data_IF_457148842580
#
_entry.id   IF_457148842580
#
_cell.length_a   1.000
_cell.length_b   1.000
_cell.length_c   1.000
_cell.angle_alpha   90.00
_cell.angle_beta   90.00
_cell.angle_gamma   90.00
#
_symmetry.space_group_name_H-M   'P 1'
#
loop_
_entity.id
_entity.type
_entity.pdbx_description
1 polymer ?
#
# COMPACT_ATOMS: atom_id res chain seq x y z
N UNK A 1 -2.28 0.30 2.33
CA UNK A 1 -1.81 0.03 3.32
C UNK A 1 -3.31 0.12 4.22
N UNK A 2 -4.42 0.77 3.76
CA UNK A 2 -5.53 1.12 4.32
C UNK A 2 -6.28 0.00 4.89
N UNK A 3 -6.31 -1.23 3.84
CA UNK A 3 -6.60 -2.54 4.46
C UNK A 3 -5.89 -2.90 5.65
N UNK A 4 -4.54 -2.97 5.90
CA UNK A 4 -3.73 -3.20 7.03
C UNK A 4 -3.76 -2.50 7.91
N UNK A 5 -4.29 -0.94 7.89
CA UNK A 5 -5.32 -0.18 9.22
C UNK A 5 -6.19 -1.46 9.49
N UNK A 6 -6.87 -1.38 8.57
CA UNK A 6 -8.58 -1.76 9.10
C UNK A 6 -8.07 -3.43 9.52
N UNK A 7 -7.56 -4.37 9.41
CA UNK A 7 -7.21 -5.24 10.15
C UNK A 7 -6.44 -5.20 11.56
N UNK A 8 -5.59 -4.26 11.50
CA UNK A 8 -5.00 -3.57 13.13
C UNK A 8 -5.77 -3.18 13.62
N UNK A 9 -6.59 -2.23 13.34
CA UNK A 9 -7.90 -1.65 14.25
C UNK A 9 -9.31 -2.68 14.69
N UNK A 10 -9.28 -3.77 13.92
CA UNK A 10 -10.39 -4.55 14.44
C UNK A 10 -9.76 -5.86 15.50
N UNK A 11 -8.75 -6.25 14.91
CA UNK A 11 -7.68 -6.58 16.30
C UNK A 11 -7.46 -6.26 17.30
N UNK A 12 -7.32 -5.02 17.25
CA UNK A 12 -6.94 -3.86 18.66
C UNK A 12 -8.33 -3.97 19.48
N UNK A 13 -9.44 -4.15 18.65
CA UNK A 13 -10.64 -3.69 19.41
C UNK A 13 -11.53 -4.96 19.60
N UNK A 14 -11.29 -6.41 19.11
CA UNK A 14 -11.84 -8.16 19.28
C UNK A 14 -10.97 -8.88 19.70
N UNK A 15 -9.88 -8.73 20.02
CA UNK A 15 -8.88 -9.38 20.08
C UNK A 15 -9.22 -10.25 21.73
N UNK A 16 -9.55 -9.26 22.20
CA UNK A 16 -10.23 -9.87 24.11
C UNK A 16 -11.03 -10.79 24.11
N UNK A 17 -11.89 -10.80 22.69
CA UNK A 17 -13.15 -12.34 22.72
C UNK A 17 -12.37 -13.33 22.29
N UNK A 18 -10.87 -13.17 21.92
CA UNK A 18 -10.17 -14.32 21.60
C UNK A 18 -9.38 -14.68 23.14
N UNK A 19 -9.41 -14.08 23.99
CA UNK A 19 -8.34 -14.39 24.86
C UNK A 19 -7.09 -13.66 24.72
N UNK A 20 -6.80 -12.58 23.70
CA UNK A 20 -5.34 -11.64 23.71
C UNK A 20 -5.85 -10.70 24.63
N UNK A 21 -4.86 -9.72 24.31
CA UNK A 21 -4.11 -8.66 25.41
C UNK A 21 -3.93 -7.74 24.37
N UNK A 22 -5.20 -6.69 24.20
CA UNK A 22 -5.03 -5.50 22.86
C UNK A 22 -4.20 -4.75 23.67
N UNK A 23 -3.34 -4.49 24.45
CA UNK A 23 -2.42 -3.50 24.78
C UNK A 23 -1.04 -4.31 24.60
N UNK A 24 -1.10 -5.24 24.08
CA UNK A 24 -0.20 -6.00 23.92
C UNK A 24 0.35 -6.22 22.52
N UNK A 25 -0.49 -5.44 21.56
CA UNK A 25 -0.56 -6.22 20.21
C UNK A 25 1.14 -6.43 19.45
N UNK A 26 1.55 -7.57 18.98
CA UNK A 26 2.61 -6.77 18.12
C UNK A 26 2.21 -7.20 16.40
N UNK A 27 2.95 -6.71 15.66
CA UNK A 27 3.15 -6.30 13.83
C UNK A 27 4.17 -6.92 13.69
N UNK A 28 4.46 -8.25 13.02
CA UNK A 28 5.33 -8.04 11.90
C UNK A 28 5.05 -8.51 10.54
N UNK A 29 6.31 -8.72 9.69
CA UNK A 29 6.67 -8.65 8.58
C UNK A 29 7.87 -8.97 7.63
N UNK A 30 7.89 -9.43 6.76
CA UNK A 30 9.01 -9.74 6.08
C UNK A 30 8.73 -9.27 4.70
N UNK A 31 10.06 -8.79 3.65
CA UNK A 31 9.90 -8.09 2.89
C UNK A 31 9.16 -6.62 2.26
N UNK A 32 7.97 -7.15 1.69
CA UNK A 32 7.06 -5.87 1.14
C UNK A 32 6.15 -6.10 2.80
N UNK A 33 6.44 -6.65 3.58
CA UNK A 33 5.37 -6.54 4.50
C UNK A 33 6.49 -6.04 5.38
N UNK A 34 7.92 -6.57 5.61
CA UNK A 34 8.80 -5.51 6.19
C UNK A 34 8.48 -4.01 5.99
N UNK A 35 8.54 -3.34 5.23
CA UNK A 35 8.10 -2.12 4.57
C UNK A 35 6.68 -1.71 5.62
N UNK A 36 6.06 -2.71 5.13
CA UNK A 36 4.34 -2.27 5.66
C UNK A 36 4.61 -2.04 7.21
N UNK A 37 5.14 -3.00 7.96
CA UNK A 37 5.46 -2.65 9.55
C UNK A 37 6.12 -1.94 9.96
N UNK A 38 7.12 -1.00 8.99
CA UNK A 38 8.09 0.39 9.52
C UNK A 38 6.93 1.49 9.44
N UNK A 39 6.32 1.76 8.03
CA UNK A 39 5.05 2.69 7.84
C UNK A 39 4.29 2.25 8.98
N UNK A 40 3.15 1.41 9.38
CA UNK A 40 2.21 1.14 10.63
C UNK A 40 2.86 1.80 11.63
N UNK A 41 3.92 2.21 11.90
CA UNK A 41 4.78 2.43 13.37
C UNK A 41 4.17 4.14 13.26
N UNK A 42 4.27 4.33 11.79
CA UNK A 42 3.76 5.88 12.14
C UNK A 42 2.50 6.27 11.42
N UNK A 43 2.08 5.77 10.84
CA UNK A 43 0.80 6.36 10.53
C UNK A 43 -0.33 6.58 11.88
N UNK A 44 -0.85 7.26 11.57
CA UNK A 44 -1.75 8.27 12.78
C UNK A 44 -2.86 7.71 13.00
N UNK A 45 -3.64 6.86 12.34
CA UNK A 45 -4.65 5.78 12.79
C UNK A 45 -4.35 4.68 13.48
N UNK A 46 -3.10 4.27 13.50
CA UNK A 46 -2.67 2.96 14.15
C UNK A 46 -2.06 3.41 15.63
N UNK A 47 -2.00 4.95 16.21
CA UNK A 47 -1.86 5.51 17.78
C UNK A 47 -2.51 4.35 18.53
N UNK A 48 -1.70 3.61 19.19
CA UNK A 48 -1.93 3.10 20.68
C UNK A 48 -2.66 1.43 20.32
N UNK A 49 -2.46 1.31 19.08
CA UNK A 49 -2.97 -0.11 18.76
C UNK A 49 -1.65 -0.89 18.60
N UNK A 50 -0.54 -0.71 18.21
CA UNK A 50 0.68 -1.26 18.10
C UNK A 50 1.67 -1.10 19.27
N UNK A 51 1.92 -2.32 20.08
CA UNK A 51 2.95 -2.21 21.07
C UNK A 51 4.12 -2.76 20.56
N UNK A 52 4.34 -3.24 19.57
CA UNK A 52 6.01 -3.96 18.88
C UNK A 52 5.49 -4.20 17.63
N UNK A 53 6.55 -4.09 17.34
CA UNK A 53 7.09 -3.97 15.76
C UNK A 53 8.68 -5.10 15.21
N UNK A 54 8.41 -6.31 14.36
CA UNK A 54 9.22 -6.59 13.97
C UNK A 54 9.08 -6.65 12.07
N UNK A 55 10.35 -5.95 11.53
CA UNK A 55 10.43 -5.62 10.08
C UNK A 55 11.59 -6.99 10.04
N UNK A 56 11.45 -7.96 9.10
CA UNK A 56 12.05 -8.70 7.95
C UNK A 56 12.71 -8.13 7.27
N UNK A 57 13.90 -7.91 6.64
CA UNK A 57 14.52 -7.61 4.96
C UNK A 57 13.42 -6.88 4.29
N UNK A 58 13.53 -5.84 5.24
CA UNK A 58 12.18 -4.84 4.88
C UNK A 58 12.21 -3.37 5.73
N UNK A 59 12.77 -2.76 5.09
CA UNK A 59 12.76 -1.53 6.41
C UNK A 59 12.23 -0.10 5.16
N UNK A 60 11.28 1.04 6.58
CA UNK A 60 10.40 2.04 6.10
C UNK A 60 11.59 2.98 5.43
N UNK A 61 12.51 2.70 5.58
CA UNK A 61 13.51 4.05 4.55
C UNK A 61 13.63 3.37 3.46
N UNK A 62 13.69 2.09 3.15
CA UNK A 62 14.21 1.50 2.23
C UNK A 62 13.42 2.35 0.61
N UNK A 63 13.86 2.68 -0.49
CA UNK A 63 13.45 3.54 -1.63
C UNK A 63 12.00 2.47 -2.47
N UNK A 64 11.97 1.32 -1.66
CA UNK A 64 11.21 0.47 -2.58
C UNK A 64 10.05 0.76 -1.52
N UNK A 65 10.05 1.04 -0.03
CA UNK A 65 8.89 1.02 0.60
C UNK A 65 8.07 2.09 0.20
N UNK A 66 8.02 3.59 -0.67
CA UNK A 66 7.31 4.25 -0.99
C UNK A 66 7.13 4.44 -2.54
N UNK A 67 5.95 4.46 -3.39
CA UNK A 67 5.92 4.37 -4.57
C UNK A 67 6.39 5.43 -5.18
N UNK A 68 7.98 5.72 -5.98
CA UNK A 68 8.06 6.92 -6.56
C UNK A 68 7.18 6.99 -7.92
N UNK A 69 7.25 8.57 -8.30
CA UNK A 69 6.22 8.77 -9.62
C UNK A 69 5.10 8.18 -9.52
N UNK A 70 4.21 8.10 -8.58
CA UNK A 70 2.95 7.03 -8.80
C UNK A 70 2.17 7.93 -9.89
N UNK A 71 2.08 9.28 -10.23
CA UNK A 71 1.37 10.16 -11.05
C UNK A 71 1.40 9.73 -12.33
N UNK A 72 3.05 9.34 -12.83
CA UNK A 72 3.31 8.87 -13.94
C UNK A 72 2.97 7.64 -14.31
N UNK A 73 3.18 6.94 -13.09
CA UNK A 73 2.41 5.24 -12.84
C UNK A 73 0.70 5.30 -13.66
N UNK A 74 -0.01 6.39 -13.13
CA UNK A 74 -1.64 6.59 -12.67
C UNK A 74 -1.74 7.03 -14.62
N UNK A 75 -1.40 8.16 -15.09
CA UNK A 75 -1.60 8.33 -16.26
C UNK A 75 -1.00 7.68 -17.48
N UNK A 76 0.02 7.03 -17.58
CA UNK A 76 0.30 5.59 -18.00
C UNK A 76 -0.59 4.13 -18.21
N UNK A 77 -0.99 4.04 -17.22
CA UNK A 77 -2.52 3.38 -16.82
C UNK A 77 -3.59 3.57 -17.45
N UNK A 78 -4.14 4.77 -17.27
CA UNK A 78 -4.69 5.49 -17.60
C UNK A 78 -5.10 5.95 -19.22
N UNK A 79 -3.91 5.83 -20.33
CA UNK A 79 -3.50 5.95 -21.65
C UNK A 79 -3.72 4.61 -22.26
N UNK A 80 -3.67 3.32 -21.24
CA UNK A 80 -3.72 2.07 -22.06
C UNK A 80 -4.58 1.67 -21.76
N UNK A 81 -5.99 2.09 -21.07
CA UNK A 81 -7.63 2.02 -21.28
C UNK A 81 -8.50 3.20 -21.76
N UNK A 82 -7.80 4.17 -22.74
CA UNK A 82 -8.25 5.10 -23.07
C UNK A 82 -8.90 6.26 -22.40
N UNK A 83 -8.16 5.97 -20.94
CA UNK A 83 -9.24 7.30 -19.95
C UNK A 83 -8.31 8.47 -19.98
N UNK A 84 -9.67 9.61 -20.11
CA UNK A 84 -8.80 11.11 -20.34
C UNK A 84 -7.78 10.87 -19.02
N UNK A 85 -6.56 11.87 -19.49
CA UNK A 85 -5.34 12.55 -18.47
C UNK A 85 -5.74 13.79 -17.89
N UNK A 86 -6.85 14.58 -18.61
CA UNK A 86 -6.38 16.10 -18.17
C UNK A 86 -6.60 16.50 -16.79
N UNK A 87 -7.77 15.55 -16.17
CA UNK A 87 -7.34 15.48 -14.78
C UNK A 87 -6.89 13.92 -13.75
N UNK A 88 -6.98 14.39 -12.20
CA UNK A 88 -6.88 13.57 -11.54
C UNK A 88 -7.64 12.61 -11.27
N UNK A 89 -9.20 12.97 -11.30
CA UNK A 89 -10.39 12.72 -11.00
C UNK A 89 -11.17 12.08 -12.47
N UNK A 90 -10.90 12.63 -13.43
CA UNK A 90 -11.23 11.88 -14.71
C UNK A 90 -10.68 10.51 -14.81
N UNK A 91 -9.05 10.39 -14.83
CA UNK A 91 -8.37 9.15 -14.00
C UNK A 91 -8.73 8.08 -13.19
N UNK A 92 -8.97 8.62 -11.57
CA UNK A 92 -9.78 7.56 -11.21
C UNK A 92 -10.92 7.15 -11.21
N UNK A 93 -11.68 7.87 -11.87
CA UNK A 93 -13.41 7.52 -12.09
C UNK A 93 -13.32 6.73 -13.13
N UNK A 94 -12.41 6.72 -14.19
CA UNK A 94 -12.37 5.99 -15.35
C UNK A 94 -11.87 4.54 -15.14
N UNK A 95 -10.64 4.83 -14.09
CA UNK A 95 -9.71 3.35 -14.15
C UNK A 95 -10.55 2.58 -13.18
N UNK A 96 -11.69 3.01 -12.29
CA UNK A 96 -12.12 2.50 -11.77
C UNK A 96 -13.42 1.31 -12.36
N UNK A 97 -13.85 1.85 -13.59
CA UNK A 97 -14.54 1.30 -14.52
C UNK A 97 -13.82 0.33 -15.25
N UNK A 98 -12.91 -0.04 -14.98
CA UNK A 98 -11.85 -0.71 -15.58
C UNK A 98 -11.80 -2.18 -15.13
N UNK A 99 -12.08 -3.41 -15.70
CA UNK A 99 -12.49 -4.73 -15.33
C UNK A 99 -10.65 -5.41 -14.56
N UNK A 100 -10.77 -5.79 -13.16
CA UNK A 100 -9.83 -5.90 -12.28
C UNK A 100 -8.67 -6.91 -13.06
N UNK A 101 -9.18 -7.88 -13.93
CA UNK A 101 -8.18 -9.02 -14.60
C UNK A 101 -7.87 -7.99 -16.00
N UNK A 102 -8.07 -7.18 -16.10
CA UNK A 102 -7.51 -5.95 -17.16
C UNK A 102 -6.85 -5.57 -16.56
N UNK A 103 -7.13 -4.56 -14.93
CA UNK A 103 -6.04 -3.46 -14.55
C UNK A 103 -4.72 -4.21 -14.36
N UNK A 104 -5.09 -5.37 -13.47
CA UNK A 104 -3.74 -6.31 -13.05
C UNK A 104 -2.72 -6.38 -14.56
N UNK A 105 -2.89 -5.96 -15.88
CA UNK A 105 -2.17 -6.04 -16.58
C UNK A 105 -0.88 -5.02 -16.87
N UNK A 106 -1.09 -3.88 -16.24
CA UNK A 106 -0.53 -3.16 -15.96
C UNK A 106 0.75 -3.04 -15.18
N UNK A 107 0.96 -4.14 -14.28
CA UNK A 107 2.08 -4.74 -13.51
C UNK A 107 2.97 -5.04 -14.34
N UNK A 108 2.55 -5.81 -15.55
CA UNK A 108 3.82 -6.25 -16.47
C UNK A 108 4.55 -5.17 -17.01
N UNK A 109 4.71 -4.19 -17.33
CA UNK A 109 5.36 -3.36 -17.62
C UNK A 109 6.39 -2.79 -16.28
N UNK A 110 7.01 -3.25 -16.14
CA UNK A 110 8.55 -3.37 -15.57
C UNK A 110 9.32 -2.36 -16.03
N UNK A 111 9.58 -2.17 -17.62
CA UNK A 111 10.20 -1.23 -18.03
C UNK A 111 9.93 -0.17 -18.22
N UNK A 112 8.39 0.17 -18.06
CA UNK A 112 7.69 1.70 -17.75
C UNK A 112 8.45 2.61 -16.96
N UNK A 113 9.13 2.26 -15.71
CA UNK A 113 9.39 2.94 -14.90
C UNK A 113 11.53 3.24 -15.08
N UNK A 114 11.81 2.64 -16.33
CA UNK A 114 13.32 2.93 -16.65
C UNK A 114 13.96 3.66 -17.67
N UNK A 115 12.69 4.42 -18.60
CA UNK A 115 12.77 5.07 -19.18
C UNK A 115 13.58 6.61 -19.20
N UNK A 116 14.13 7.17 -17.99
CA UNK A 116 14.53 8.50 -17.87
C UNK A 116 15.90 8.72 -17.01
N UNK A 117 16.74 7.97 -17.36
CA UNK A 117 18.20 7.94 -17.50
C UNK A 117 19.11 7.66 -18.78
N UNK A 118 18.79 8.77 -20.01
CA UNK A 118 20.09 9.12 -20.82
C UNK A 118 20.78 10.33 -20.19
#
# INVERSE_FOLDING_TARGET
>A
MWDQVAAIKWVSENIANFGGDNSKVCIFGESAGGYSVGLHTIIHENRGRIHRAISESGAVYSPRAVAEQSQTVARRAAKMFNCSTRSTKDIVECLRTVLDNDLLKVQGCRQCAQQSIR
#
